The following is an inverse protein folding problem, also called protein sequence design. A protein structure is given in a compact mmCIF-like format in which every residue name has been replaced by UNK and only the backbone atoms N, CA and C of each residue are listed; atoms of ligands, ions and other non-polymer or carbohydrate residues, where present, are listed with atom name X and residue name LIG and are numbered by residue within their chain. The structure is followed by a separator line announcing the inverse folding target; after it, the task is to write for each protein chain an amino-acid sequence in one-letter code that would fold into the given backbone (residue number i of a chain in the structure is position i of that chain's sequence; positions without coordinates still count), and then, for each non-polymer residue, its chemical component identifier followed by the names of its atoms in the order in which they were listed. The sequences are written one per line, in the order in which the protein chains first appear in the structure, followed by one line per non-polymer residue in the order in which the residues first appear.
data_IF_868480192340
#
_entry.id   IF_868480192340
#
_cell.length_a   1.000
_cell.length_b   1.000
_cell.length_c   1.000
_cell.angle_alpha   90.00
_cell.angle_beta   90.00
_cell.angle_gamma   90.00
#
_symmetry.space_group_name_H-M   'P 1'
#
loop_
_entity.id
_entity.type
_entity.pdbx_description
1 polymer ?
#
# COMPACT_ATOMS: atom_id res chain seq x y z
N UNK A 1 14.97 -19.43 -14.64
CA UNK A 1 16.01 -19.39 -14.76
C UNK A 1 16.44 -17.20 -14.33
N UNK A 2 15.09 -17.01 -13.44
CA UNK A 2 15.33 -14.92 -13.05
C UNK A 2 15.73 -15.05 -11.58
N UNK A 3 16.38 -16.01 -10.63
CA UNK A 3 16.80 -16.32 -9.40
C UNK A 3 18.20 -15.50 -9.66
N UNK A 4 18.93 -16.72 -10.23
CA UNK A 4 19.90 -16.89 -10.15
C UNK A 4 20.76 -15.05 -10.27
N UNK A 5 20.54 -14.74 -10.99
CA UNK A 5 20.37 -13.31 -11.71
C UNK A 5 19.95 -11.94 -10.69
N UNK A 6 19.09 -12.22 -10.04
CA UNK A 6 18.48 -11.69 -8.62
C UNK A 6 19.55 -11.76 -7.54
N UNK A 7 20.02 -12.67 -7.57
CA UNK A 7 21.12 -12.92 -6.69
C UNK A 7 22.43 -12.16 -6.80
N UNK A 8 22.98 -12.18 -7.81
CA UNK A 8 24.62 -11.75 -8.85
C UNK A 8 24.14 -10.33 -8.54
N UNK A 9 23.25 -9.72 -8.99
CA UNK A 9 22.94 -7.97 -8.90
C UNK A 9 22.85 -7.59 -7.51
N UNK A 10 22.95 -8.30 -6.90
CA UNK A 10 23.03 -7.99 -4.95
C UNK A 10 24.60 -8.23 -4.79
N UNK A 11 25.53 -8.69 -5.47
CA UNK A 11 26.81 -9.36 -5.21
C UNK A 11 27.06 -7.53 -4.99
N UNK A 12 28.50 -7.44 -3.95
CA UNK A 12 28.87 -6.05 -3.38
C UNK A 12 27.75 -4.66 -3.04
N UNK A 13 26.51 -4.91 -2.86
CA UNK A 13 25.48 -4.21 -2.22
C UNK A 13 25.37 -4.23 -0.67
N UNK A 14 25.43 -3.49 -0.61
CA UNK A 14 25.04 -3.28 0.84
C UNK A 14 23.48 -3.30 1.50
N UNK A 15 23.07 -4.50 2.46
CA UNK A 15 21.67 -4.58 2.79
C UNK A 15 21.24 -3.95 3.90
N UNK A 16 20.57 -3.56 4.20
CA UNK A 16 19.79 -2.82 5.09
C UNK A 16 18.23 -3.20 5.37
N UNK A 17 17.58 -3.69 6.49
CA UNK A 17 16.00 -3.84 6.86
C UNK A 17 15.49 -2.46 7.22
N UNK A 18 14.37 -2.06 6.93
CA UNK A 18 13.68 -0.70 7.09
C UNK A 18 12.09 -1.42 7.60
N UNK A 19 11.68 -0.81 8.35
CA UNK A 19 10.19 -0.74 8.82
C UNK A 19 9.03 0.78 8.38
N UNK A 20 8.35 0.04 7.59
CA UNK A 20 7.58 0.92 7.17
C UNK A 20 6.05 1.13 8.17
N UNK A 21 5.63 1.95 8.38
CA UNK A 21 4.60 2.06 9.04
C UNK A 21 3.53 3.00 8.55
N UNK A 22 2.41 2.37 7.92
CA UNK A 22 1.26 3.20 7.28
C UNK A 22 0.12 3.16 8.20
N UNK A 23 -0.46 3.87 8.44
CA UNK A 23 -1.84 4.31 9.70
C UNK A 23 -3.00 5.06 9.08
N UNK A 24 -4.12 4.36 8.81
CA UNK A 24 -5.48 4.50 7.61
C UNK A 24 -6.30 4.92 8.92
N UNK A 25 -6.44 6.52 8.53
CA UNK A 25 -7.41 7.06 9.64
C UNK A 25 -8.79 7.68 8.67
N UNK A 26 -8.93 8.02 7.24
CA UNK A 26 -9.88 8.51 6.20
C UNK A 26 -9.32 8.07 5.45
N UNK A 27 -10.72 8.15 4.35
CA UNK A 27 -10.77 7.66 2.37
C UNK A 27 -11.35 8.67 2.21
N UNK A 28 -11.45 9.37 1.36
CA UNK A 28 -12.97 10.35 0.71
C UNK A 28 -12.39 9.64 -0.69
N UNK A 29 -13.39 8.81 -1.11
CA UNK A 29 -13.80 8.40 -2.71
C UNK A 29 -14.91 8.87 -3.33
N UNK A 30 -14.76 9.55 -4.32
CA UNK A 30 -15.86 9.72 -5.45
C UNK A 30 -16.27 8.74 -6.42
N UNK A 31 -17.37 7.88 -6.07
CA UNK A 31 -18.17 7.12 -7.02
C UNK A 31 -18.64 7.35 -8.15
N UNK A 32 -19.31 6.42 -9.03
CA UNK A 32 -20.22 6.69 -10.47
C UNK A 32 -21.71 6.15 -9.93
N UNK A 33 -22.46 6.48 -10.83
CA UNK A 33 -23.67 5.85 -10.51
C UNK A 33 -23.69 4.69 -11.29
N UNK A 34 -23.04 3.96 -11.52
CA UNK A 34 -22.41 2.56 -12.05
C UNK A 34 -21.79 1.79 -11.09
N UNK A 35 -21.35 2.50 -10.00
CA UNK A 35 -20.64 1.94 -8.83
C UNK A 35 -20.49 2.51 -7.88
N UNK A 36 -21.18 2.40 -6.84
CA UNK A 36 -21.05 2.27 -5.40
C UNK A 36 -21.12 1.31 -3.94
N UNK A 37 -19.63 1.25 -3.65
CA UNK A 37 -19.40 0.09 -2.74
C UNK A 37 -19.84 0.38 -1.75
N UNK A 38 -20.17 -0.74 -1.04
CA UNK A 38 -20.91 -0.96 0.38
C UNK A 38 -19.64 -0.91 1.48
N UNK A 39 -18.62 -1.77 1.52
CA UNK A 39 -17.43 -1.56 1.98
C UNK A 39 -16.31 -1.42 0.99
N UNK A 40 -15.14 -0.90 1.81
CA UNK A 40 -13.98 -0.61 0.84
C UNK A 40 -12.51 -1.38 1.73
N UNK A 41 -11.45 -1.77 1.40
CA UNK A 41 -9.99 -1.87 2.02
C UNK A 41 -8.96 -0.81 1.22
N UNK A 42 -8.20 -0.87 1.81
CA UNK A 42 -6.69 -0.76 0.94
C UNK A 42 -5.31 -1.25 0.72
N UNK A 43 -5.30 -1.88 0.07
CA UNK A 43 -4.16 -3.27 -0.62
C UNK A 43 -3.14 -2.16 -0.64
N UNK A 44 -1.71 -2.89 -0.10
CA UNK A 44 -0.68 -2.17 -0.24
C UNK A 44 0.41 -3.44 -1.48
N UNK A 45 1.12 -3.42 -2.34
CA UNK A 45 0.71 -4.38 -3.07
C UNK A 45 2.74 -4.14 -3.55
N UNK A 46 3.21 -4.88 -3.26
CA UNK A 46 4.79 -5.04 -3.55
C UNK A 46 5.25 -6.08 -4.13
N UNK A 47 5.40 -6.14 -5.40
CA UNK A 47 5.69 -7.77 -6.27
C UNK A 47 4.25 -8.36 -6.01
N UNK A 48 5.31 -9.88 -5.42
CA UNK A 48 4.10 -11.18 -4.82
C UNK A 48 3.41 -10.44 -3.55
N UNK A 49 3.64 -9.22 -2.61
CA UNK A 49 3.47 -9.50 -1.18
C UNK A 49 2.22 -8.35 -1.34
N UNK A 50 1.08 -8.51 -0.86
CA UNK A 50 0.08 -7.55 -0.30
C UNK A 50 -0.29 -7.54 1.20
N UNK A 51 -0.44 -6.38 1.70
CA UNK A 51 -0.85 -6.15 3.05
C UNK A 51 -2.11 -5.36 2.73
N UNK A 52 -3.04 -5.59 3.36
CA UNK A 52 -4.61 -5.02 3.20
C UNK A 52 -5.45 -4.45 4.42
N UNK A 53 -5.96 -3.27 4.56
CA UNK A 53 -6.50 -3.03 5.93
C UNK A 53 -7.85 -4.17 5.71
N UNK A 54 -8.53 -4.28 7.30
CA UNK A 54 -10.13 -4.50 7.01
C UNK A 54 -10.75 -3.96 6.20
N UNK A 55 -12.02 -4.57 5.64
CA UNK A 55 -13.27 -3.48 5.01
C UNK A 55 -14.21 -3.01 6.01
N UNK A 56 -13.98 -1.27 5.81
CA UNK A 56 -14.92 -0.37 6.05
C UNK A 56 -15.64 -0.02 5.27
N UNK A 57 -17.22 0.49 5.98
CA UNK A 57 -18.22 1.21 5.13
C UNK A 57 -17.71 2.17 4.82
N UNK A 58 -18.03 2.08 3.81
CA UNK A 58 -18.44 3.57 2.56
C UNK A 58 -19.53 4.41 2.82
N UNK A 59 -19.88 5.55 3.32
CA UNK A 59 -20.93 6.69 3.22
C UNK A 59 -21.21 7.61 2.37
N UNK A 60 -22.02 7.84 1.55
CA UNK A 60 -22.53 8.51 0.89
C UNK A 60 -22.40 9.94 1.21
N UNK A 61 -21.81 11.10 0.87
CA UNK A 61 -22.10 12.29 1.06
C UNK A 61 -23.37 13.22 1.29
N UNK A 62 -23.71 13.71 1.89
CA UNK A 62 -25.32 14.52 1.99
C UNK A 62 -25.20 15.63 0.74
N UNK A 63 -24.28 16.25 0.50
CA UNK A 63 -24.45 16.82 -0.79
C UNK A 63 -24.38 16.35 -1.98
N UNK A 64 -23.11 15.29 -2.05
CA UNK A 64 -22.77 14.64 -2.77
C UNK A 64 -22.98 13.53 -2.56
N UNK A 65 -24.12 12.40 -3.21
CA UNK A 65 -24.26 10.91 -2.57
C UNK A 65 -23.18 10.09 -3.79
N UNK A 66 -22.30 10.59 -4.70
CA UNK A 66 -21.32 9.71 -5.27
C UNK A 66 -19.99 10.20 -4.65
N UNK A 67 -19.95 11.13 -3.86
CA UNK A 67 -18.75 11.28 -2.62
C UNK A 67 -18.84 10.97 -1.46
N UNK A 68 -18.49 9.69 -1.12
CA UNK A 68 -18.52 8.77 0.56
C UNK A 68 -17.23 9.13 1.18
N UNK A 69 -17.42 8.57 2.30
CA UNK A 69 -16.46 8.66 2.97
C UNK A 69 -16.38 7.10 3.74
N UNK A 70 -14.66 6.46 3.90
CA UNK A 70 -14.54 5.89 4.93
C UNK A 70 -13.60 5.89 6.22
N UNK A 71 -14.10 5.93 7.41
CA UNK A 71 -13.32 6.48 8.38
C UNK A 71 -13.19 4.94 9.80
N UNK A 72 -11.81 5.19 9.84
CA UNK A 72 -11.37 4.08 10.59
C UNK A 72 -11.64 5.07 11.87
N UNK A 73 -12.68 4.25 12.74
CA UNK A 73 -12.95 4.35 14.36
C UNK A 73 -11.72 4.52 15.00
N UNK A 74 -11.16 3.63 14.62
CA UNK A 74 -9.56 3.30 15.36
C UNK A 74 -8.56 3.56 14.14
N UNK A 75 -7.47 3.77 14.32
CA UNK A 75 -6.73 3.98 13.31
C UNK A 75 -5.72 2.95 12.48
N UNK A 76 -6.22 1.99 12.08
CA UNK A 76 -5.82 0.44 11.18
C UNK A 76 -3.92 0.75 11.03
N UNK A 77 -3.43 0.04 11.56
CA UNK A 77 -2.08 0.28 10.58
C UNK A 77 -1.33 -0.72 10.53
N UNK A 78 -0.94 -0.72 9.09
CA UNK A 78 -0.14 -1.83 8.37
C UNK A 78 1.81 -1.87 8.52
N UNK A 79 2.57 -2.77 8.96
CA UNK A 79 3.97 -2.73 9.08
C UNK A 79 4.35 -3.58 7.99
N UNK A 80 5.00 -3.14 7.52
CA UNK A 80 5.86 -3.70 6.54
C UNK A 80 7.33 -3.46 6.63
N UNK A 81 7.90 -4.89 6.35
CA UNK A 81 9.57 -4.39 6.54
C UNK A 81 9.72 -4.95 5.36
N UNK A 82 10.90 -4.29 4.26
CA UNK A 82 11.45 -4.13 3.28
C UNK A 82 12.93 -3.98 3.76
N UNK A 83 13.49 -4.99 2.97
CA UNK A 83 15.24 -4.73 2.27
C UNK A 83 15.35 -4.02 1.21
N UNK A 84 15.90 -3.10 2.06
CA UNK A 84 16.48 -2.08 0.68
C UNK A 84 18.12 -2.33 0.54
N UNK A 85 18.72 -1.81 -0.62
CA UNK A 85 20.04 -2.12 -1.20
C UNK A 85 20.82 -0.54 -1.86
N UNK A 86 21.60 -0.80 -1.66
CA UNK A 86 22.69 0.52 -2.48
C UNK A 86 23.79 -0.04 -2.52
N UNK A 87 24.35 0.87 -3.64
CA UNK A 87 25.88 0.64 -3.56
C UNK A 87 26.72 0.50 -2.50
N UNK A 88 27.76 0.21 -2.25
CA UNK A 88 28.93 0.49 -1.10
C UNK A 88 28.86 1.66 -0.93
N UNK A 89 29.52 2.28 -2.15
CA UNK A 89 29.91 3.90 -2.02
C UNK A 89 28.64 4.50 -2.38
N UNK A 90 27.23 3.95 -2.93
CA UNK A 90 26.03 4.70 -2.75
C UNK A 90 25.83 5.46 -1.37
N UNK A 91 25.35 6.94 -1.07
CA UNK A 91 24.87 7.17 -0.44
C UNK A 91 23.21 6.96 -0.01
N UNK A 92 22.48 6.89 -1.00
CA UNK A 92 20.95 6.61 -1.39
C UNK A 92 20.92 5.19 -1.64
N UNK A 93 19.72 4.86 -1.36
CA UNK A 93 19.21 3.32 -1.13
C UNK A 93 18.26 3.35 -2.59
N UNK A 94 18.24 2.01 -3.35
CA UNK A 94 17.43 1.80 -4.50
C UNK A 94 16.13 2.18 -4.50
N UNK A 95 15.30 2.23 -5.07
CA UNK A 95 13.49 2.73 -5.13
C UNK A 95 13.07 1.14 -4.90
N UNK A 96 12.34 1.23 -4.76
CA UNK A 96 10.94 0.28 -4.55
C UNK A 96 9.47 0.87 -4.68
N UNK A 97 9.01 0.33 -5.86
CA UNK A 97 7.86 0.53 -6.03
C UNK A 97 6.38 -0.33 -5.43
N UNK A 98 5.22 0.19 -5.17
CA UNK A 98 4.39 -0.17 -4.23
C UNK A 98 3.05 0.37 -5.06
N UNK A 99 2.17 -0.54 -5.18
CA UNK A 99 0.79 -0.24 -5.79
C UNK A 99 -0.72 -0.25 -4.75
N UNK A 100 -1.36 1.41 -4.78
CA UNK A 100 -1.91 0.92 -3.76
C UNK A 100 -3.28 0.53 -4.69
N UNK A 101 -4.28 0.06 -4.08
CA UNK A 101 -5.56 -0.25 -4.70
C UNK A 101 -6.43 -0.13 -4.06
N UNK A 102 -7.44 0.52 -3.92
CA UNK A 102 -9.00 0.38 -3.43
C UNK A 102 -9.52 -0.43 -4.26
N UNK A 103 -10.24 -1.28 -2.86
CA UNK A 103 -10.93 -2.95 -3.78
C UNK A 103 -12.27 -2.94 -2.92
N UNK A 104 -13.22 -3.18 -3.32
CA UNK A 104 -14.59 -2.96 -2.66
C UNK A 104 -14.55 -5.02 -2.24
N UNK A 105 -15.77 -4.79 -1.39
CA UNK A 105 -16.04 -6.73 -1.45
C UNK A 105 -16.30 -7.60 -2.51
#
# INVERSE_FOLDING_TARGET
MTSVWKRLQRVGKKASKFQFVASFEELILESSKKWQPDKLRVLWIRRNRHHSTKLHSWQPGIKNPYRGLVMWQVPETLNITVTLFKEATAEEFEDKDWTFVIENE
#
